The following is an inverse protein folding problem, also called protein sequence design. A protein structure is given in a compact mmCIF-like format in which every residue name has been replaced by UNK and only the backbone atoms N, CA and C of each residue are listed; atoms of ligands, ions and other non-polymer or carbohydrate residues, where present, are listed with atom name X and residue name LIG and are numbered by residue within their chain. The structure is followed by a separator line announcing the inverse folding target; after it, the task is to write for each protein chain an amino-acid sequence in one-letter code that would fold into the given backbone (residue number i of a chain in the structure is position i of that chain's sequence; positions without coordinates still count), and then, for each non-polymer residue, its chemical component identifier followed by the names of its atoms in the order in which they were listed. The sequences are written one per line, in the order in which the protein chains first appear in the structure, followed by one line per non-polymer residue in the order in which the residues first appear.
data_IF_623237454305
#
_entry.id   IF_623237454305
#
_cell.length_a   1.000
_cell.length_b   1.000
_cell.length_c   1.000
_cell.angle_alpha   90.00
_cell.angle_beta   90.00
_cell.angle_gamma   90.00
#
_symmetry.space_group_name_H-M   'P 1'
#
loop_
_entity.id
_entity.type
_entity.pdbx_description
1 polymer ?
#
# COMPACT_ATOMS: atom_id res chain seq x y z
N UNK A 1 -16.99 -15.67 -9.60
CA UNK A 1 -15.96 -14.53 -9.45
C UNK A 1 -15.46 -14.29 -10.34
N UNK A 2 -14.65 -13.52 -11.29
CA UNK A 2 -14.02 -13.27 -12.53
C UNK A 2 -12.51 -13.77 -12.22
N UNK A 3 -11.85 -14.58 -13.24
CA UNK A 3 -10.36 -15.09 -12.84
C UNK A 3 -9.40 -13.80 -14.00
N UNK A 4 -10.34 -13.05 -14.48
CA UNK A 4 -9.74 -12.11 -15.45
C UNK A 4 -8.98 -11.13 -14.88
N UNK A 5 -7.53 -11.09 -14.64
CA UNK A 5 -6.93 -9.86 -13.95
C UNK A 5 -7.09 -8.36 -14.46
N UNK A 6 -7.23 -7.56 -13.37
CA UNK A 6 -8.14 -6.44 -14.02
C UNK A 6 -7.15 -5.83 -14.47
N UNK A 7 -6.98 -5.03 -15.57
CA UNK A 7 -5.78 -4.18 -16.25
C UNK A 7 -5.59 -3.11 -14.78
N UNK A 8 -3.88 -3.16 -15.37
CA UNK A 8 -3.08 -2.15 -13.99
C UNK A 8 -2.17 -1.64 -14.67
N UNK A 9 -1.98 -0.45 -14.85
CA UNK A 9 -0.56 0.32 -14.67
C UNK A 9 0.53 -0.63 -13.98
N UNK A 10 1.35 -1.11 -14.01
CA UNK A 10 2.76 -1.90 -13.26
C UNK A 10 3.12 -0.42 -12.75
N UNK A 11 3.77 -0.41 -11.36
CA UNK A 11 4.63 0.72 -10.88
C UNK A 11 5.95 -0.15 -11.45
N UNK A 12 6.85 1.12 -10.93
CA UNK A 12 8.33 1.02 -11.54
C UNK A 12 8.96 0.41 -9.88
N UNK A 13 9.12 -0.89 -10.35
CA UNK A 13 9.82 -1.47 -8.75
C UNK A 13 11.44 -1.10 -9.05
N UNK A 14 11.92 -1.25 -7.83
CA UNK A 14 13.63 -1.44 -7.68
C UNK A 14 13.99 -1.72 -6.03
N UNK A 15 15.11 -1.51 -5.88
CA UNK A 15 15.54 -2.00 -4.96
C UNK A 15 14.97 -1.06 -3.18
N UNK A 16 14.76 0.17 -3.55
CA UNK A 16 13.79 0.91 -2.44
C UNK A 16 12.34 0.79 -1.99
N UNK A 17 11.74 0.38 -3.15
CA UNK A 17 9.95 -0.63 -2.94
C UNK A 17 9.98 -1.69 -3.18
N UNK A 18 10.60 -2.37 -3.51
CA UNK A 18 10.43 -3.90 -4.03
C UNK A 18 9.49 -4.70 -2.96
N UNK A 19 10.07 -4.75 -1.22
CA UNK A 19 8.88 -5.40 -0.16
C UNK A 19 8.30 -5.01 -0.28
N UNK A 20 7.32 -3.89 -1.19
CA UNK A 20 6.15 -3.46 -0.78
C UNK A 20 5.37 -4.34 -2.25
N UNK A 21 5.87 -3.98 -3.03
CA UNK A 21 5.33 -4.44 -4.55
C UNK A 21 5.65 -5.75 -4.65
N UNK A 22 6.58 -6.68 -4.14
CA UNK A 22 6.83 -8.66 -4.33
C UNK A 22 5.99 -9.08 -3.08
N UNK A 23 5.68 -8.08 -1.94
CA UNK A 23 4.77 -9.03 -1.30
C UNK A 23 3.42 -9.54 -1.32
N UNK A 24 2.69 -8.95 -2.34
CA UNK A 24 1.55 -9.37 -2.67
C UNK A 24 2.12 -10.57 -3.42
N UNK A 25 2.97 -10.94 -4.00
CA UNK A 25 3.14 -12.49 -4.50
C UNK A 25 3.20 -13.71 -2.98
N UNK A 26 3.42 -13.28 -2.03
CA UNK A 26 3.42 -13.76 -0.72
C UNK A 26 2.27 -13.79 -0.35
N UNK A 27 0.92 -13.19 -0.71
CA UNK A 27 -0.27 -12.39 -0.17
C UNK A 27 -0.12 -11.62 1.00
N UNK A 28 1.01 -10.75 1.43
CA UNK A 28 1.61 -10.39 2.61
C UNK A 28 1.37 -8.75 2.06
N UNK A 29 1.05 -8.10 2.68
CA UNK A 29 1.36 -6.47 2.65
C UNK A 29 2.39 -5.81 3.31
N UNK A 30 3.77 -5.41 3.19
CA UNK A 30 5.18 -5.39 4.08
C UNK A 30 5.74 -3.90 3.35
N UNK A 31 5.77 -3.46 4.99
CA UNK A 31 6.07 -1.70 4.87
C UNK A 31 7.72 -1.93 5.69
N UNK A 32 8.32 -0.88 5.33
CA UNK A 32 9.48 -0.40 6.59
C UNK A 32 8.39 -0.57 8.03
N UNK A 33 10.00 -0.73 8.80
CA UNK A 33 9.31 -0.45 10.36
C UNK A 33 10.63 0.04 10.88
N UNK A 34 10.88 0.82 11.56
CA UNK A 34 12.08 1.47 12.56
C UNK A 34 12.43 0.22 13.44
N UNK A 35 13.47 -0.62 13.75
CA UNK A 35 13.66 -0.78 14.59
C UNK A 35 14.22 -0.59 16.14
N UNK A 36 14.45 0.50 16.05
CA UNK A 36 14.57 0.95 17.19
C UNK A 36 13.60 1.77 18.12
N UNK A 37 12.42 2.39 17.40
CA UNK A 37 11.63 3.05 17.65
C UNK A 37 9.92 2.46 17.42
N UNK A 38 10.07 1.35 16.64
CA UNK A 38 8.89 0.73 16.42
C UNK A 38 7.84 1.36 15.02
N UNK A 39 8.26 2.18 14.85
CA UNK A 39 7.37 3.41 13.79
C UNK A 39 7.15 2.55 12.73
N UNK A 40 6.45 2.43 12.21
CA UNK A 40 6.45 2.11 10.36
C UNK A 40 6.24 2.85 9.46
N UNK A 41 7.06 2.65 8.43
CA UNK A 41 7.47 3.92 7.52
C UNK A 41 6.67 3.16 6.23
N UNK A 42 5.69 4.55 5.60
CA UNK A 42 5.19 4.41 4.11
C UNK A 42 5.05 5.82 3.56
N UNK A 43 5.79 6.15 2.69
CA UNK A 43 6.34 5.10 1.68
C UNK A 43 7.93 5.38 2.28
N UNK A 44 8.33 4.47 1.59
CA UNK A 44 9.87 3.64 2.21
C UNK A 44 10.99 4.91 2.15
N UNK A 45 11.47 5.25 3.07
CA UNK A 45 12.68 5.96 3.80
C UNK A 45 13.86 5.63 3.90
N UNK A 46 14.60 6.45 4.06
CA UNK A 46 16.09 5.97 4.26
C UNK A 46 16.35 6.40 5.60
N UNK A 47 15.59 6.73 6.43
CA UNK A 47 15.41 7.44 8.16
C UNK A 47 14.52 7.00 8.33
N UNK A 48 14.42 6.80 10.05
CA UNK A 48 13.08 7.03 10.48
C UNK A 48 12.42 8.59 10.56
N UNK A 49 11.49 8.83 10.43
CA UNK A 49 11.16 10.48 10.60
C UNK A 49 11.42 10.62 12.09
N UNK A 50 11.04 9.78 12.80
CA UNK A 50 10.46 10.12 14.41
C UNK A 50 12.06 10.36 15.11
N UNK A 51 12.77 9.29 14.93
CA UNK A 51 14.26 9.19 15.39
C UNK A 51 15.21 9.14 14.92
N UNK A 52 15.14 9.40 13.41
CA UNK A 52 16.61 9.67 12.51
C UNK A 52 17.14 8.17 12.35
N UNK A 53 16.79 7.31 13.32
CA UNK A 53 17.62 6.02 12.92
C UNK A 53 17.69 5.31 11.20
N UNK A 54 19.12 5.07 11.02
CA UNK A 54 19.71 4.25 9.76
C UNK A 54 18.44 2.35 10.03
N UNK A 55 18.17 2.28 11.40
CA UNK A 55 18.03 1.07 11.65
C UNK A 55 16.51 0.36 11.28
N UNK A 56 16.53 0.31 9.97
CA UNK A 56 15.43 0.29 9.16
C UNK A 56 14.67 -1.33 9.09
N UNK A 57 14.08 -2.06 8.94
CA UNK A 57 13.57 -3.32 9.21
C UNK A 57 12.61 -3.49 7.94
N UNK A 58 12.37 -4.83 7.12
CA UNK A 58 10.93 -4.52 6.12
C UNK A 58 10.34 -5.95 7.15
N UNK A 59 9.11 -5.50 7.61
CA UNK A 59 7.34 -6.27 8.51
C UNK A 59 6.51 -6.50 7.37
N UNK A 60 5.90 -7.69 7.81
CA UNK A 60 4.60 -7.46 7.23
C UNK A 60 3.67 -7.21 8.36
N UNK A 61 2.59 -6.47 7.69
CA UNK A 61 1.67 -6.26 8.43
C UNK A 61 0.10 -7.45 8.48
N UNK A 62 -0.66 -7.43 9.34
CA UNK A 62 -2.11 -7.91 9.49
C UNK A 62 -3.22 -7.79 8.22
N UNK A 63 -2.54 -7.32 7.49
CA UNK A 63 -3.76 -6.63 6.09
C UNK A 63 -4.74 -6.06 6.22
N UNK A 64 -5.13 -5.50 7.99
CA UNK A 64 -6.45 -5.14 8.35
C UNK A 64 -6.07 -3.82 8.00
N UNK A 65 -7.36 -3.15 7.71
CA UNK A 65 -7.49 -1.76 7.52
C UNK A 65 -8.80 -1.02 7.51
N UNK A 66 -8.82 -0.01 8.08
CA UNK A 66 -10.51 0.55 7.85
C UNK A 66 -10.51 1.78 6.43
N UNK A 67 -11.28 2.10 6.45
CA UNK A 67 -11.55 2.89 5.00
C UNK A 67 -11.71 4.45 6.00
N UNK A 68 -10.87 5.62 5.24
CA UNK A 68 -10.97 6.61 6.10
C UNK A 68 -11.76 7.48 5.09
N UNK A 69 -11.82 7.73 3.79
CA UNK A 69 -12.25 8.04 2.76
C UNK A 69 -12.34 7.55 1.64
N UNK A 70 -13.42 7.63 0.37
CA UNK A 70 -13.38 6.93 -0.62
C UNK A 70 -13.62 8.00 -2.06
N UNK A 71 -14.08 7.91 -2.64
CA UNK A 71 -14.68 8.47 -4.01
C UNK A 71 -15.02 6.96 -5.31
N UNK A 72 -16.16 7.21 -6.34
CA UNK A 72 -16.73 6.53 -6.95
C UNK A 72 -16.35 7.19 -8.27
N UNK A 73 -15.36 6.43 -8.93
CA UNK A 73 -15.08 7.50 -10.26
C UNK A 73 -15.56 6.60 -11.16
N UNK A 74 -16.30 7.25 -12.10
CA UNK A 74 -17.15 6.46 -13.38
C UNK A 74 -16.02 7.12 -14.67
N UNK A 75 -15.39 8.15 -14.39
CA UNK A 75 -14.77 8.53 -15.97
C UNK A 75 -13.73 7.87 -16.20
N UNK A 76 -13.80 7.14 -17.38
CA UNK A 76 -12.99 6.30 -17.91
C UNK A 76 -11.49 7.12 -18.37
N UNK A 77 -10.34 7.38 -17.43
CA UNK A 77 -9.48 8.54 -18.11
C UNK A 77 -8.24 8.11 -18.95
N UNK A 78 -8.36 6.26 -18.84
CA UNK A 78 -7.43 5.89 -19.43
C UNK A 78 -8.04 4.49 -20.95
N UNK A 79 -7.50 4.02 -21.91
CA UNK A 79 -8.42 2.81 -22.52
C UNK A 79 -7.56 1.41 -21.57
N UNK A 80 -9.35 0.67 -21.57
CA UNK A 80 -8.52 -0.41 -20.57
C UNK A 80 -9.86 -0.46 -19.17
N UNK A 81 -9.49 0.99 -18.80
CA UNK A 81 -10.00 1.09 -17.54
C UNK A 81 -11.67 0.97 -17.58
N UNK A 82 -11.84 0.07 -16.68
CA UNK A 82 -13.36 -0.39 -16.25
C UNK A 82 -13.92 0.78 -15.31
N UNK A 83 -14.99 0.87 -15.72
CA UNK A 83 -16.01 1.85 -14.43
C UNK A 83 -17.16 1.37 -14.12
N UNK A 84 -17.81 1.48 -12.75
CA UNK A 84 -17.23 2.68 -11.96
C UNK A 84 -16.61 1.67 -11.25
N UNK A 85 -15.38 2.47 -10.27
CA UNK A 85 -14.58 1.40 -9.42
C UNK A 85 -14.11 2.54 -8.39
N UNK A 86 -13.93 1.72 -6.98
CA UNK A 86 -14.25 2.61 -5.87
C UNK A 86 -11.94 2.95 -5.48
N UNK A 87 -12.06 4.03 -5.77
CA UNK A 87 -10.85 4.50 -4.96
C UNK A 87 -10.81 4.74 -3.57
N UNK A 88 -10.52 4.26 -2.38
CA UNK A 88 -10.21 4.70 -1.12
C UNK A 88 -8.60 5.11 -0.69
N UNK A 89 -8.70 6.00 0.24
CA UNK A 89 -7.64 5.93 1.32
C UNK A 89 -8.09 4.71 2.68
N UNK A 90 -7.18 3.87 2.75
CA UNK A 90 -8.04 3.32 3.96
C UNK A 90 -6.28 3.48 5.20
N UNK A 91 -6.31 3.17 6.26
CA UNK A 91 -5.36 3.36 7.34
C UNK A 91 -5.33 2.03 7.85
N UNK A 92 -3.88 1.29 7.98
CA UNK A 92 -3.92 -0.16 8.42
C UNK A 92 -3.83 -0.25 10.05
N UNK A 93 -4.47 -1.01 10.35
CA UNK A 93 -5.03 -1.05 12.07
C UNK A 93 -3.39 -1.46 12.68
N UNK A 94 -2.25 -1.00 12.18
CA UNK A 94 -0.83 -1.18 13.28
C UNK A 94 -0.74 0.39 13.60
N UNK A 95 -1.25 1.05 12.89
CA UNK A 95 -0.53 2.81 13.15
C UNK A 95 -1.45 3.69 12.39
N UNK A 96 -1.90 4.59 13.43
CA UNK A 96 -2.96 5.61 12.78
C UNK A 96 -2.58 6.74 11.52
N UNK A 97 -1.23 7.05 11.02
CA UNK A 97 -1.00 7.40 10.04
C UNK A 97 -0.19 6.71 9.18
N UNK A 98 -0.30 4.76 9.40
CA UNK A 98 -0.24 4.36 8.22
C UNK A 98 -1.01 4.27 7.38
N UNK A 99 -0.78 4.95 6.17
CA UNK A 99 -2.20 5.03 4.91
C UNK A 99 -1.76 4.36 3.64
N UNK A 100 -2.65 4.00 2.65
CA UNK A 100 -2.52 3.48 1.68
C UNK A 100 -3.56 3.69 0.97
N UNK A 101 -3.38 4.37 -0.61
CA UNK A 101 -4.22 4.26 -1.52
C UNK A 101 -4.51 3.16 -2.47
N UNK A 102 -5.74 2.93 -2.00
CA UNK A 102 -6.18 1.18 -2.99
C UNK A 102 -7.61 1.19 -3.82
N UNK A 103 -7.76 0.29 -4.44
CA UNK A 103 -8.89 0.04 -5.03
C UNK A 103 -9.76 -0.87 -4.12
N UNK A 104 -11.16 -0.49 -4.02
CA UNK A 104 -12.13 -1.58 -3.10
C UNK A 104 -12.87 -2.19 -4.36
N UNK A 105 -12.59 -3.73 -4.14
CA UNK A 105 -13.29 -4.58 -5.13
C UNK A 105 -13.80 -6.22 -3.92
N UNK A 106 -14.79 -6.41 -4.53
CA UNK A 106 -16.24 -7.07 -4.03
C UNK A 106 -16.99 -7.19 -4.91
#
# INVERSE_FOLDING_TARGET
MSTEVPFRILPRVGKRNEHYWHGGRDGELRFQRCADCGYYLHPPTVLCPLCHSKNIVIEAVSGKAEILTFTINYQPWMPGLEVPFVLAVVRCLEQDDLRITTNIVG
#
